data_IF_425864223888
#
_entry.id   IF_425864223888
#
_cell.length_a   1.000
_cell.length_b   1.000
_cell.length_c   1.000
_cell.angle_alpha   90.00
_cell.angle_beta   90.00
_cell.angle_gamma   90.00
#
_symmetry.space_group_name_H-M   'P 1'
#
loop_
_entity.id
_entity.type
_entity.pdbx_description
1 polymer ?
#
# COMPACT_ATOMS: atom_id res chain seq x y z
N UNK A 1 58.64 -39.55 36.25
CA UNK A 1 58.51 -39.10 34.86
C UNK A 1 56.61 -38.96 34.75
N UNK A 2 56.19 -38.01 35.39
CA UNK A 2 54.46 -37.92 34.94
C UNK A 2 54.40 -37.05 33.92
N UNK A 3 53.77 -37.34 32.92
CA UNK A 3 53.09 -36.62 31.59
C UNK A 3 51.71 -36.36 31.93
N UNK A 4 51.86 -34.75 32.09
CA UNK A 4 50.55 -33.98 32.67
C UNK A 4 50.04 -33.95 30.94
N UNK A 5 48.75 -34.83 30.95
CA UNK A 5 47.78 -34.15 29.69
C UNK A 5 46.91 -32.53 29.96
N UNK A 6 47.61 -32.10 29.00
CA UNK A 6 46.69 -30.98 28.74
C UNK A 6 45.27 -30.95 28.26
N UNK A 7 44.25 -31.09 28.55
CA UNK A 7 43.30 -31.17 28.06
C UNK A 7 42.34 -29.62 27.41
N UNK A 8 42.59 -29.52 25.87
CA UNK A 8 41.62 -28.39 25.54
C UNK A 8 40.97 -28.54 25.22
N UNK A 9 40.10 -27.69 26.25
CA UNK A 9 38.47 -27.39 25.62
C UNK A 9 38.17 -26.56 24.44
N UNK A 10 38.00 -26.68 23.23
CA UNK A 10 37.20 -25.58 22.27
C UNK A 10 36.17 -25.75 22.46
N UNK A 11 35.53 -24.64 22.89
CA UNK A 11 34.15 -24.37 23.42
C UNK A 11 34.16 -23.32 21.55
N UNK A 12 33.55 -24.25 21.01
CA UNK A 12 32.70 -23.49 19.71
C UNK A 12 31.86 -22.89 20.03
N UNK A 13 32.38 -21.25 20.14
CA UNK A 13 30.83 -20.44 20.27
C UNK A 13 30.29 -20.77 18.83
N UNK A 14 28.75 -21.12 18.71
CA UNK A 14 27.91 -20.55 17.97
C UNK A 14 27.61 -19.71 17.87
N UNK A 15 28.16 -18.68 17.08
CA UNK A 15 27.22 -17.48 16.79
C UNK A 15 26.33 -17.67 15.72
N UNK A 16 24.98 -18.01 16.36
CA UNK A 16 23.87 -17.86 15.62
C UNK A 16 23.67 -16.25 14.94
N UNK A 17 24.23 -16.67 13.76
CA UNK A 17 23.41 -15.42 12.90
C UNK A 17 22.24 -15.66 12.76
N UNK A 18 21.10 -14.81 13.58
CA UNK A 18 19.98 -14.34 13.70
C UNK A 18 20.06 -13.34 12.16
N UNK A 19 19.64 -14.20 11.26
CA UNK A 19 19.11 -13.39 10.12
C UNK A 19 18.43 -13.19 10.44
N UNK A 20 18.37 -11.37 10.97
CA UNK A 20 17.18 -10.26 10.40
C UNK A 20 17.15 -10.57 9.27
N UNK A 21 16.01 -11.58 8.41
CA UNK A 21 15.20 -11.30 7.38
C UNK A 21 14.52 -9.67 7.11
N UNK A 22 15.72 -8.33 7.14
CA UNK A 22 14.62 -7.29 7.03
C UNK A 22 13.37 -7.38 5.79
N UNK A 23 11.96 -7.78 6.24
CA UNK A 23 11.27 -8.22 5.08
C UNK A 23 11.31 -7.30 3.83
N UNK A 24 11.78 -7.78 2.91
CA UNK A 24 11.41 -7.03 1.78
C UNK A 24 10.07 -6.35 1.41
N UNK A 25 10.05 -5.59 0.67
CA UNK A 25 9.16 -4.73 0.26
C UNK A 25 8.05 -6.09 -0.96
N UNK A 26 7.08 -6.17 -0.51
CA UNK A 26 6.46 -7.14 -1.55
C UNK A 26 6.10 -6.02 -2.49
N UNK A 27 5.62 -4.95 -2.48
CA UNK A 27 5.36 -4.32 -3.84
C UNK A 27 6.25 -3.31 -4.46
N UNK A 28 6.49 -4.10 -5.75
CA UNK A 28 6.78 -2.63 -6.90
C UNK A 28 6.84 -1.61 -6.44
N UNK A 29 7.89 -0.81 -6.50
CA UNK A 29 7.89 0.23 -6.72
C UNK A 29 7.30 0.82 -5.68
N UNK A 30 7.21 0.28 -4.45
CA UNK A 30 6.40 1.02 -3.32
C UNK A 30 7.16 2.35 -2.87
N UNK A 31 8.26 2.69 -2.98
CA UNK A 31 9.52 3.88 -2.88
C UNK A 31 8.83 4.85 -3.66
N UNK A 32 8.64 4.67 -4.81
CA UNK A 32 7.96 5.47 -6.22
C UNK A 32 9.08 5.98 -6.71
N UNK A 33 10.20 5.60 -6.48
CA UNK A 33 11.69 5.87 -7.26
C UNK A 33 11.57 5.59 -8.67
N UNK A 34 11.00 4.86 -9.40
CA UNK A 34 10.84 4.51 -10.81
C UNK A 34 9.39 5.13 -11.29
N UNK A 35 9.38 5.10 -12.90
CA UNK A 35 8.29 5.87 -13.46
C UNK A 35 7.97 7.12 -13.59
N UNK A 36 7.37 7.64 -14.74
CA UNK A 36 6.87 8.63 -15.00
C UNK A 36 5.13 9.34 -14.15
N UNK A 37 4.80 10.62 -14.42
CA UNK A 37 3.45 10.65 -14.02
C UNK A 37 2.65 9.75 -14.40
N UNK A 38 2.19 9.46 -15.39
CA UNK A 38 1.15 8.34 -15.98
C UNK A 38 1.45 7.10 -15.88
N UNK A 39 2.85 6.73 -15.80
CA UNK A 39 3.15 4.98 -15.83
C UNK A 39 4.55 4.86 -14.64
N UNK A 40 3.86 4.19 -13.78
CA UNK A 40 4.22 3.96 -12.36
C UNK A 40 4.16 2.25 -12.51
N UNK A 41 5.52 1.81 -12.37
CA UNK A 41 5.58 0.23 -12.64
C UNK A 41 5.08 -0.55 -11.06
N UNK A 42 4.29 -1.46 -11.57
CA UNK A 42 3.35 -2.11 -9.93
C UNK A 42 2.26 -1.51 -9.49
N UNK A 43 1.85 -0.10 -10.50
CA UNK A 43 0.90 0.76 -10.30
C UNK A 43 0.01 0.91 -11.09
N UNK A 44 -1.60 0.28 -10.58
CA UNK A 44 -2.79 0.78 -11.96
C UNK A 44 -3.87 1.52 -11.21
N UNK A 45 -3.66 2.47 -12.08
CA UNK A 45 -5.04 3.48 -11.65
C UNK A 45 -6.18 2.60 -12.16
N UNK A 46 -7.18 2.72 -11.21
CA UNK A 46 -9.02 2.20 -11.52
C UNK A 46 -9.64 3.41 -12.34
N UNK A 47 -9.37 2.62 -14.01
CA UNK A 47 -10.36 3.42 -15.09
C UNK A 47 -11.38 3.00 -15.43
N UNK A 48 -11.49 0.97 -15.15
CA UNK A 48 -12.55 0.93 -16.37
C UNK A 48 -13.42 -0.48 -15.27
N UNK A 49 -12.63 -0.99 -14.62
CA UNK A 49 -13.08 -2.54 -13.96
C UNK A 49 -13.04 -2.05 -12.40
N UNK A 50 -14.37 -2.49 -11.38
CA UNK A 50 -14.28 -2.42 -10.06
C UNK A 50 -14.99 -0.92 -9.42
N UNK A 51 -15.10 0.05 -9.88
CA UNK A 51 -15.24 1.34 -10.00
C UNK A 51 -16.85 1.74 -10.83
N UNK A 52 -18.00 2.50 -10.48
CA UNK A 52 -18.91 2.39 -10.72
C UNK A 52 -19.06 3.44 -12.48
N UNK A 53 -20.05 3.70 -13.33
CA UNK A 53 -20.22 3.99 -14.41
C UNK A 53 -20.04 5.86 -14.15
N UNK A 54 -20.46 6.24 -12.80
CA UNK A 54 -20.55 7.42 -12.58
C UNK A 54 -19.29 7.78 -12.48
N UNK A 55 -18.41 7.12 -11.70
CA UNK A 55 -16.46 7.16 -11.32
C UNK A 55 -16.01 7.23 -12.77
N UNK A 56 -16.43 6.44 -13.88
CA UNK A 56 -15.88 5.99 -15.11
C UNK A 56 -16.14 7.51 -16.21
N UNK A 57 -17.46 8.08 -16.04
CA UNK A 57 -17.63 9.56 -16.57
C UNK A 57 -17.12 10.48 -15.82
N UNK A 58 -17.01 11.07 -14.54
CA UNK A 58 -16.10 11.35 -14.11
C UNK A 58 -14.55 11.57 -14.65
N UNK A 59 -14.34 10.71 -14.63
CA UNK A 59 -12.75 10.57 -15.28
C UNK A 59 -12.74 10.41 -16.62
N UNK A 60 -13.89 10.38 -17.32
CA UNK A 60 -13.57 10.68 -19.30
C UNK A 60 -13.69 12.27 -19.43
N UNK A 61 -14.54 12.74 -18.04
CA UNK A 61 -14.82 14.32 -18.27
C UNK A 61 -13.81 14.97 -17.71
N UNK A 62 -12.58 14.21 -17.22
CA UNK A 62 -11.47 15.17 -16.62
C UNK A 62 -11.56 15.86 -15.10
N UNK A 63 -13.00 15.54 -14.25
CA UNK A 63 -13.29 15.75 -13.02
C UNK A 63 -12.70 14.88 -12.06
N UNK A 64 -11.67 13.85 -12.23
CA UNK A 64 -10.56 13.02 -11.54
C UNK A 64 -9.53 13.05 -12.12
N UNK A 65 -7.85 13.44 -12.13
CA UNK A 65 -6.69 13.23 -12.05
C UNK A 65 -6.01 12.89 -11.44
N UNK A 66 -4.93 11.87 -11.61
CA UNK A 66 -4.24 10.97 -10.83
C UNK A 66 -2.87 10.76 -11.25
N UNK A 67 -1.99 11.07 -10.85
CA UNK A 67 -0.44 10.88 -11.03
C UNK A 67 0.65 10.38 -10.10
N UNK A 68 1.85 9.92 -10.58
CA UNK A 68 3.25 10.21 -9.68
C UNK A 68 3.41 11.44 -9.79
N UNK A 69 3.87 12.20 -8.84
CA UNK A 69 4.24 13.32 -8.49
C UNK A 69 5.27 13.34 -7.56
N UNK A 70 6.24 15.00 -7.55
CA UNK A 70 7.17 14.67 -6.69
C UNK A 70 7.08 16.17 -6.22
N UNK A 71 7.61 16.33 -4.90
CA UNK A 71 7.33 17.71 -4.12
C UNK A 71 8.83 17.51 -2.83
N UNK A 72 9.67 18.34 -3.27
CA UNK A 72 11.25 18.34 -2.44
C UNK A 72 11.47 16.94 -3.20
N UNK A 73 12.01 16.33 -1.58
CA UNK A 73 12.40 14.53 -1.49
C UNK A 73 11.18 13.87 -2.00
N UNK A 74 9.86 14.38 -1.19
CA UNK A 74 8.93 13.13 -1.18
C UNK A 74 8.48 13.03 -2.47
N UNK A 75 8.20 11.32 -2.95
CA UNK A 75 7.70 10.97 -3.73
C UNK A 75 6.29 10.72 -3.71
N UNK A 76 5.11 10.57 -4.70
CA UNK A 76 3.83 10.14 -3.98
C UNK A 76 3.02 9.86 -5.57
N UNK A 77 1.86 9.19 -5.32
CA UNK A 77 0.47 8.55 -6.03
C UNK A 77 -0.41 9.69 -5.36
N UNK A 78 -0.78 11.04 -6.37
CA UNK A 78 -1.56 11.39 -6.22
C UNK A 78 -2.97 11.25 -6.66
N UNK A 79 -4.29 11.56 -5.86
CA UNK A 79 -5.72 11.64 -6.83
C UNK A 79 -6.30 12.82 -6.48
N UNK A 80 -6.86 13.53 -7.52
CA UNK A 80 -7.21 15.04 -7.66
C UNK A 80 -8.70 15.01 -8.35
N UNK A 81 -9.66 15.70 -8.00
CA UNK A 81 -11.03 15.75 -8.01
C UNK A 81 -11.19 17.35 -8.35
N UNK A 82 -10.55 18.10 -9.67
CA UNK A 82 -10.46 19.17 -9.55
C UNK A 82 -12.18 19.87 -9.70
N UNK A 83 -12.85 19.03 -10.26
CA UNK A 83 -14.13 19.70 -10.04
C UNK A 83 -15.15 18.80 -9.32
N UNK A 84 -16.28 19.44 -8.42
CA UNK A 84 -17.12 18.25 -7.83
C UNK A 84 -17.82 17.14 -8.59
N UNK A 85 -17.20 15.90 -7.92
CA UNK A 85 -17.47 14.43 -8.42
C UNK A 85 -17.67 13.38 -7.56
N UNK A 86 -18.77 12.72 -7.17
CA UNK A 86 -18.88 11.57 -6.73
C UNK A 86 -18.33 10.14 -6.92
N UNK A 87 -17.20 10.50 -7.57
CA UNK A 87 -16.72 9.27 -7.84
C UNK A 87 -15.86 8.48 -7.07
N UNK A 88 -15.46 7.64 -7.06
CA UNK A 88 -14.84 6.85 -6.03
C UNK A 88 -13.65 5.66 -6.92
N UNK A 89 -12.93 6.19 -6.48
CA UNK A 89 -11.28 6.02 -7.13
C UNK A 89 -10.13 5.46 -6.27
N UNK A 90 -9.26 4.49 -7.38
CA UNK A 90 -7.85 4.12 -6.38
C UNK A 90 -6.76 3.76 -7.37
N UNK A 91 -5.57 3.84 -6.52
CA UNK A 91 -4.57 3.14 -7.24
C UNK A 91 -4.41 1.52 -6.76
N UNK A 92 -3.74 0.53 -7.06
CA UNK A 92 -4.18 -0.29 -6.80
C UNK A 92 -2.75 -1.15 -7.48
N UNK A 93 -2.38 -1.99 -6.45
CA UNK A 93 -1.43 -2.94 -6.92
C UNK A 93 -1.58 -4.55 -6.10
N UNK A 94 -1.41 -5.14 -6.78
CA UNK A 94 -1.80 -7.23 -6.40
C UNK A 94 -0.49 -7.84 -6.07
N UNK A 95 -0.25 -8.21 -5.28
CA UNK A 95 0.82 -8.98 -4.64
C UNK A 95 0.31 -10.57 -4.40
N UNK A 96 1.36 -11.34 -4.34
CA UNK A 96 0.88 -13.09 -3.99
C UNK A 96 0.79 -12.92 -2.65
N UNK A 97 0.03 -13.82 -1.99
CA UNK A 97 0.56 -13.74 -0.65
C UNK A 97 -0.24 -15.45 -0.53
N UNK A 98 0.81 -15.51 0.80
CA UNK A 98 -0.19 -17.31 1.56
C UNK A 98 -1.04 -16.50 2.09
N UNK A 99 -2.15 -17.40 2.04
CA UNK A 99 -3.27 -17.22 3.62
C UNK A 99 -2.72 -18.33 4.80
N UNK A 100 -3.23 -17.45 5.95
CA UNK A 100 -2.61 -17.26 7.40
C UNK A 100 -1.44 -16.85 7.73
N UNK A 101 -0.87 -16.18 7.11
CA UNK A 101 0.19 -15.68 6.97
C UNK A 101 0.08 -14.17 7.73
N UNK A 102 0.76 -13.64 8.46
CA UNK A 102 0.74 -12.23 9.19
C UNK A 102 1.28 -11.26 7.92
N UNK A 103 1.10 -9.96 7.70
CA UNK A 103 1.50 -9.05 6.81
C UNK A 103 1.85 -7.65 7.33
N UNK A 104 2.19 -6.88 7.12
CA UNK A 104 2.09 -5.30 7.49
C UNK A 104 2.13 -4.58 6.11
N UNK A 105 1.21 -3.70 6.31
CA UNK A 105 0.69 -2.80 5.23
C UNK A 105 0.88 -1.49 6.23
N UNK A 106 1.90 -0.33 5.65
CA UNK A 106 2.52 0.76 6.17
C UNK A 106 2.05 1.52 4.78
N UNK A 107 1.87 3.17 5.13
CA UNK A 107 2.12 4.08 3.76
C UNK A 107 2.11 5.62 4.68
N UNK A 108 2.48 6.74 4.26
CA UNK A 108 2.44 7.88 4.42
C UNK A 108 0.96 8.76 3.31
N UNK A 109 0.39 9.30 4.50
CA UNK A 109 -0.68 10.26 3.72
C UNK A 109 -0.76 11.91 3.94
N UNK A 110 -1.75 12.50 2.85
CA UNK A 110 -1.91 13.77 3.02
C UNK A 110 -2.68 13.95 2.41
N UNK A 111 -3.67 14.79 2.47
CA UNK A 111 -5.14 15.81 1.92
C UNK A 111 -5.08 16.87 1.90
N UNK A 112 -5.67 17.77 0.83
CA UNK A 112 -6.12 18.86 0.97
C UNK A 112 -7.64 19.21 0.20
N UNK A 113 -8.32 20.47 0.30
CA UNK A 113 -9.35 20.22 -0.61
C UNK A 113 -10.71 21.55 0.65
N UNK A 114 -11.05 21.53 -0.22
CA UNK A 114 -12.67 22.54 0.66
C UNK A 114 -12.82 22.02 2.12
N UNK A 115 -13.28 20.39 1.94
CA UNK A 115 -12.92 19.73 3.30
C UNK A 115 -12.04 18.62 3.38
N UNK A 116 -11.79 17.76 4.51
CA UNK A 116 -11.32 16.36 4.35
C UNK A 116 -11.92 15.38 3.63
N UNK A 117 -11.15 14.99 2.84
CA UNK A 117 -11.62 13.99 2.34
C UNK A 117 -11.89 12.88 2.70
N UNK A 118 -12.75 11.99 2.44
CA UNK A 118 -12.66 10.82 2.80
C UNK A 118 -11.73 9.68 1.76
N UNK A 119 -10.41 9.32 2.38
CA UNK A 119 -9.59 8.70 1.81
C UNK A 119 -9.98 7.54 2.34
N UNK A 120 -9.49 6.57 1.19
CA UNK A 120 -9.68 4.95 1.59
C UNK A 120 -8.09 4.38 1.27
N UNK A 121 -7.78 3.70 2.09
CA UNK A 121 -6.37 2.77 1.99
C UNK A 121 -6.79 1.41 3.01
N UNK A 122 -5.98 0.20 2.38
CA UNK A 122 -6.51 -0.88 2.65
C UNK A 122 -6.09 -1.89 1.71
N UNK A 123 -6.18 -3.36 2.44
CA UNK A 123 -5.94 -4.47 1.16
C UNK A 123 -7.67 -4.85 1.14
N UNK A 124 -7.79 -5.90 -0.09
CA UNK A 124 -8.45 -6.61 -0.56
C UNK A 124 -7.75 -8.33 -0.51
N UNK A 125 -8.68 -8.98 -0.33
CA UNK A 125 -8.06 -10.77 -0.41
C UNK A 125 -9.14 -11.39 -1.53
N UNK A 126 -8.38 -12.15 -2.75
CA UNK A 126 -9.09 -12.83 -3.47
C UNK A 126 -8.60 -14.34 -3.46
N UNK A 127 -8.76 -15.30 -4.01
CA UNK A 127 -8.57 -16.68 -4.09
C UNK A 127 -7.53 -16.55 -5.48
N UNK A 128 -7.05 -17.85 -5.55
CA UNK A 128 -6.09 -17.32 -7.32
C UNK A 128 -7.07 -17.83 -8.68
N UNK A 129 -8.33 -17.88 -8.42
CA UNK A 129 -9.30 -18.07 -9.30
C UNK A 129 -9.98 -16.59 -9.62
N UNK A 130 -9.80 -15.63 -8.69
CA UNK A 130 -10.15 -14.34 -8.51
C UNK A 130 -11.13 -14.12 -7.58
N UNK A 131 -12.14 -15.17 -6.97
CA UNK A 131 -13.27 -14.84 -6.22
C UNK A 131 -12.90 -13.90 -5.11
N UNK A 132 -13.20 -12.99 -5.09
CA UNK A 132 -13.53 -11.65 -3.64
C UNK A 132 -14.02 -12.74 -2.43
N UNK A 133 -13.03 -12.48 -1.08
CA UNK A 133 -12.86 -13.06 -0.19
C UNK A 133 -13.50 -11.53 1.00
N UNK A 134 -12.94 -10.36 0.55
CA UNK A 134 -13.33 -9.19 1.47
C UNK A 134 -12.40 -8.35 1.48
N UNK A 135 -12.27 -7.04 1.99
CA UNK A 135 -11.59 -5.99 1.72
C UNK A 135 -11.81 -5.47 3.89
N UNK A 136 -10.23 -5.18 3.84
CA UNK A 136 -10.02 -4.42 5.16
C UNK A 136 -9.29 -3.01 5.10
N UNK A 137 -9.83 -2.55 5.60
CA UNK A 137 -9.48 -1.12 5.43
C UNK A 137 -8.04 -0.91 6.61
N UNK A 138 -7.31 0.18 6.73
CA UNK A 138 -6.26 1.01 7.48
C UNK A 138 -7.16 1.68 8.79
N UNK A 139 -7.26 0.71 10.03
CA UNK A 139 -8.31 1.15 10.74
C UNK A 139 -7.87 3.69 11.16
N UNK A 140 -8.73 3.72 11.69
CA UNK A 140 -8.48 4.94 11.81
C UNK A 140 -8.30 5.80 10.63
N UNK A 141 -8.07 5.25 8.92
CA UNK A 141 -7.74 6.01 8.17
C UNK A 141 -7.95 7.76 7.58
N UNK A 142 -7.46 8.51 8.55
CA UNK A 142 -7.78 10.31 8.78
C UNK A 142 -6.94 11.22 8.48
N UNK A 143 -6.78 11.86 7.27
CA UNK A 143 -5.54 12.13 6.19
C UNK A 143 -6.06 13.62 6.74
N UNK A 144 -5.10 14.60 6.79
CA UNK A 144 -5.24 15.94 7.05
C UNK A 144 -4.39 16.46 5.92
N UNK A 145 -3.67 18.10 5.94
CA UNK A 145 -3.01 18.80 5.36
C UNK A 145 -1.78 18.60 5.37
N UNK A 146 -1.17 17.84 6.58
CA UNK A 146 0.10 17.11 7.03
C UNK A 146 0.04 15.69 6.55
N UNK A 147 1.39 15.57 5.92
CA UNK A 147 1.68 13.84 5.93
C UNK A 147 1.66 13.18 6.72
N UNK A 148 1.36 11.85 7.40
CA UNK A 148 0.92 11.32 8.51
C UNK A 148 0.87 10.06 7.86
N UNK A 149 1.79 9.18 8.84
CA UNK A 149 2.04 7.91 8.31
C UNK A 149 1.23 7.15 9.03
N UNK A 150 0.45 5.94 8.81
CA UNK A 150 -0.51 4.94 8.89
C UNK A 150 0.01 3.55 8.46
N UNK A 151 -0.68 2.61 9.40
CA UNK A 151 -0.43 1.13 9.33
C UNK A 151 -1.26 0.11 9.87
N UNK A 152 -1.55 -1.28 9.48
CA UNK A 152 -2.22 -2.49 9.95
C UNK A 152 -1.29 -3.15 9.35
N UNK A 153 -1.51 -4.49 10.80
CA UNK A 153 -1.52 -5.46 10.46
C UNK A 153 -2.69 -6.36 9.94
N UNK A 154 -2.44 -7.85 9.26
CA UNK A 154 -3.42 -8.43 8.64
C UNK A 154 -3.43 -9.74 8.82
N UNK A 155 -3.88 -10.70 8.60
CA UNK A 155 -3.99 -12.18 7.83
C UNK A 155 -5.41 -12.25 7.08
N UNK A 156 -4.37 -12.60 5.67
CA UNK A 156 -5.92 -13.23 4.89
C UNK A 156 -6.25 -14.32 5.37
N UNK A 157 -7.32 -14.53 4.79
CA UNK A 157 -8.10 -15.64 4.70
C UNK A 157 -7.16 -16.85 4.35
N UNK A 158 -7.48 -18.03 4.97
CA UNK A 158 -6.13 -19.27 4.38
C UNK A 158 -6.98 -19.78 3.20
N UNK A 159 -7.72 -19.67 2.26
CA UNK A 159 -7.83 -19.59 1.12
C UNK A 159 -7.52 -18.43 -0.17
N UNK A 160 -7.33 -17.56 0.56
CA UNK A 160 -6.06 -16.34 -0.32
C UNK A 160 -4.93 -16.69 -0.69
N UNK A 161 -4.97 -16.37 -2.21
CA UNK A 161 -3.57 -16.26 -2.43
C UNK A 161 -3.07 -14.93 -3.15
N UNK A 162 -4.11 -13.60 -3.31
CA UNK A 162 -3.40 -12.31 -3.84
C UNK A 162 -4.03 -11.42 -2.35
N UNK A 163 -3.58 -10.26 -2.79
CA UNK A 163 -3.75 -9.19 -1.49
C UNK A 163 -3.43 -8.15 -2.97
N UNK A 164 -4.50 -7.25 -2.37
CA UNK A 164 -4.35 -6.12 -3.55
C UNK A 164 -4.94 -5.04 -2.61
N UNK A 165 -3.85 -4.06 -2.76
CA UNK A 165 -3.74 -2.51 -2.19
C UNK A 165 -4.50 -1.75 -2.37
N UNK A 166 -5.16 -1.21 -1.55
CA UNK A 166 -6.03 -0.09 -2.68
C UNK A 166 -5.73 1.39 -2.13
N UNK A 167 -5.28 2.28 -2.61
CA UNK A 167 -5.05 3.61 -1.74
C UNK A 167 -6.15 4.52 -3.04
N UNK A 168 -7.14 4.84 -2.08
CA UNK A 168 -8.16 5.54 -3.13
C UNK A 168 -8.69 7.29 -2.68
N UNK A 169 -9.77 7.38 -3.34
CA UNK A 169 -10.66 8.75 -3.00
C UNK A 169 -12.00 8.64 -3.10
N UNK A 170 -13.00 8.52 -1.98
CA UNK A 170 -14.27 8.68 -1.86
C UNK A 170 -15.05 9.61 -1.46
N UNK A 171 -15.42 10.81 -2.15
CA UNK A 171 -16.06 11.82 -2.20
C UNK A 171 -17.65 12.12 -2.78
N UNK A 172 -18.61 11.32 -1.65
CA UNK A 172 -19.50 11.41 -1.74
C UNK A 172 -20.23 12.54 -1.44
N UNK A 173 -19.80 13.79 -1.70
CA UNK A 173 -20.26 15.40 -1.88
C UNK A 173 -19.82 16.14 -2.38
N UNK A 174 -19.40 15.30 -3.90
CA UNK A 174 -18.76 16.37 -4.98
C UNK A 174 -18.44 17.44 -4.56
N UNK A 175 -17.02 17.51 -3.87
CA UNK A 175 -16.42 18.56 -3.76
C UNK A 175 -14.41 18.32 -3.91
N UNK A 176 -14.61 19.39 -4.19
CA UNK A 176 -12.96 19.96 -4.56
C UNK A 176 -11.83 19.24 -3.54
N UNK A 177 -10.99 17.83 -4.37
CA UNK A 177 -9.98 17.15 -3.31
C UNK A 177 -9.02 16.60 -4.08
N UNK A 178 -8.04 16.63 -3.05
CA UNK A 178 -6.70 16.03 -3.61
C UNK A 178 -6.07 14.95 -2.09
N UNK A 179 -5.94 13.85 -2.62
CA UNK A 179 -4.77 12.97 -1.43
C UNK A 179 -3.97 12.52 -2.50
N UNK A 180 -3.14 12.56 -1.67
CA UNK A 180 -1.56 11.92 -1.99
C UNK A 180 -0.98 10.78 -0.76
N UNK A 181 -0.23 9.91 -1.31
CA UNK A 181 0.28 8.94 -0.86
C UNK A 181 1.28 8.25 -1.07
N UNK A 182 2.37 8.36 -0.02
CA UNK A 182 3.72 8.10 -0.11
C UNK A 182 4.33 7.04 0.59
N UNK A 183 5.10 6.54 0.13
CA UNK A 183 6.16 5.37 0.95
C UNK A 183 5.23 4.35 1.56
N UNK A 184 4.88 3.30 0.05
CA UNK A 184 3.86 2.43 0.73
C UNK A 184 4.70 0.85 0.59
N UNK A 185 4.63 0.11 2.00
CA UNK A 185 5.53 -0.52 2.00
C UNK A 185 4.63 -1.74 3.12
N UNK A 186 4.56 -3.39 2.22
CA UNK A 186 3.96 -4.32 2.81
C UNK A 186 4.62 -5.45 2.45
N UNK A 187 4.92 -6.21 3.60
CA UNK A 187 6.02 -7.04 4.44
C UNK A 187 5.51 -8.12 5.10
N UNK A 188 5.37 -9.13 4.52
CA UNK A 188 5.72 -10.59 6.20
C UNK A 188 5.97 -10.20 7.41
N UNK A 189 5.67 -10.54 8.46
CA UNK A 189 5.51 -10.65 9.71
C UNK A 189 6.38 -11.56 10.00
#
# INVERSE_FOLDING_TARGET
>A
MNMKKTVLVVCVFWFGLAACYGAENLLENGSLTEGSPEKIPGWIFSTSSGISEESKVAIAEGKVTWARAEEGEKRFLEIQMPEPSDAHVWWLQKVKVLGGLSYQLSLEASASGDRMPRGEAGVFFTTADGKWLGYQPIPNFYVTGDWKRFSMTFTPPDNAAIAGVRLGLDNPGGEVLRIRFGDVVLTEK
#
